data_IF_035898117165
#
_entry.id   IF_035898117165
#
_cell.length_a   1.000
_cell.length_b   1.000
_cell.length_c   1.000
_cell.angle_alpha   90.00
_cell.angle_beta   90.00
_cell.angle_gamma   90.00
#
_symmetry.space_group_name_H-M   'P 1'
#
loop_
_entity.id
_entity.type
_entity.pdbx_description
1 polymer ?
#
# COMPACT_ATOMS: atom_id res chain seq x y z
N UNK A 1 0.05 3.28 -7.97
CA UNK A 1 0.39 3.98 -8.75
C UNK A 1 1.73 3.48 -9.53
N UNK A 2 2.92 2.71 -8.70
CA UNK A 2 4.09 2.06 -8.86
C UNK A 2 3.99 1.63 -9.99
N UNK A 3 2.51 0.16 -9.70
CA UNK A 3 2.58 -0.68 -10.77
C UNK A 3 2.03 -0.07 -12.08
N UNK A 4 1.35 0.73 -11.97
CA UNK A 4 1.18 1.27 -13.65
C UNK A 4 2.59 1.94 -13.92
N UNK A 5 3.26 3.00 -13.11
CA UNK A 5 4.49 3.27 -13.62
C UNK A 5 5.76 2.21 -14.24
N UNK A 6 5.47 0.97 -13.19
CA UNK A 6 5.97 -0.01 -14.28
C UNK A 6 5.37 -0.78 -15.31
N UNK A 7 4.35 -0.80 -15.74
CA UNK A 7 3.87 -0.89 -16.83
C UNK A 7 4.29 -0.03 -18.17
N UNK A 8 3.84 1.57 -17.73
CA UNK A 8 4.35 2.59 -18.58
C UNK A 8 5.73 2.50 -18.95
N UNK A 9 6.84 1.55 -17.77
CA UNK A 9 8.08 1.91 -18.20
C UNK A 9 8.48 0.27 -18.72
N UNK A 10 7.35 -0.82 -18.97
CA UNK A 10 7.86 -2.17 -19.96
C UNK A 10 7.42 -1.29 -21.06
N UNK A 11 6.48 -1.16 -21.66
CA UNK A 11 5.95 -0.01 -22.68
C UNK A 11 6.56 1.08 -23.10
N UNK A 12 7.49 1.78 -22.55
CA UNK A 12 8.19 2.84 -23.06
C UNK A 12 9.58 2.18 -23.70
N UNK A 13 10.15 1.25 -22.92
CA UNK A 13 10.83 -0.28 -23.27
C UNK A 13 11.17 -0.48 -24.85
N UNK A 14 9.71 -1.12 -24.48
CA UNK A 14 9.61 -2.16 -26.06
C UNK A 14 9.45 -0.88 -27.26
N UNK A 15 8.50 0.03 -27.22
CA UNK A 15 8.14 1.41 -28.08
C UNK A 15 9.99 1.94 -28.04
N UNK A 16 10.90 1.74 -27.61
CA UNK A 16 12.65 2.34 -27.64
C UNK A 16 12.42 3.89 -27.82
N UNK A 17 11.04 4.62 -26.67
CA UNK A 17 11.31 5.90 -25.85
C UNK A 17 12.85 5.88 -25.65
N UNK A 18 12.83 7.48 -25.56
CA UNK A 18 13.72 8.23 -24.92
C UNK A 18 14.26 7.57 -23.86
N UNK A 19 15.54 7.43 -23.40
CA UNK A 19 16.19 7.03 -21.98
C UNK A 19 15.60 7.35 -21.30
N UNK A 20 15.62 9.23 -20.95
CA UNK A 20 15.20 9.53 -19.76
C UNK A 20 13.82 9.42 -19.35
N UNK A 21 12.73 9.16 -20.25
CA UNK A 21 11.54 8.56 -20.18
C UNK A 21 11.53 7.26 -19.58
N UNK A 22 12.11 6.48 -20.05
CA UNK A 22 12.21 4.69 -19.58
C UNK A 22 12.56 4.92 -17.71
N UNK A 23 14.23 5.80 -17.87
CA UNK A 23 14.52 6.04 -16.12
C UNK A 23 13.80 6.68 -15.20
N UNK A 24 12.81 7.45 -15.75
CA UNK A 24 11.58 8.50 -15.13
C UNK A 24 10.76 7.28 -14.60
N UNK A 25 10.07 6.50 -15.48
CA UNK A 25 9.47 5.37 -14.80
C UNK A 25 9.66 3.90 -14.23
N UNK A 26 11.03 3.89 -14.66
CA UNK A 26 11.56 2.82 -14.09
C UNK A 26 11.49 3.49 -12.43
N UNK A 27 12.13 4.43 -11.85
CA UNK A 27 12.01 5.15 -10.75
C UNK A 27 10.76 5.06 -10.18
N UNK A 28 10.18 6.03 -10.96
CA UNK A 28 8.40 5.93 -10.00
C UNK A 28 7.88 4.65 -9.83
N UNK A 29 8.00 3.50 -10.72
CA UNK A 29 7.83 1.80 -9.83
C UNK A 29 8.22 1.90 -8.85
N UNK A 30 9.50 2.24 -8.28
CA UNK A 30 9.88 2.03 -6.91
C UNK A 30 9.08 2.91 -5.52
N UNK A 31 8.27 3.56 -6.30
CA UNK A 31 7.59 4.64 -5.03
C UNK A 31 7.08 3.98 -3.92
N UNK A 32 6.61 2.73 -4.28
CA UNK A 32 5.59 2.29 -3.14
C UNK A 32 6.69 2.08 -1.89
N UNK A 33 7.99 2.36 -2.15
CA UNK A 33 8.88 1.80 -0.94
C UNK A 33 9.17 3.11 -0.15
N UNK A 34 8.86 4.32 -0.37
CA UNK A 34 8.59 5.45 -0.10
C UNK A 34 7.33 5.77 1.15
N UNK A 35 6.46 4.93 1.09
CA UNK A 35 5.37 4.80 1.76
C UNK A 35 4.60 3.52 2.35
N UNK A 36 5.90 2.66 2.32
CA UNK A 36 5.45 1.66 3.16
C UNK A 36 6.63 2.31 4.70
N UNK A 37 5.61 2.06 5.86
CA UNK A 37 5.68 1.59 7.22
C UNK A 37 6.52 0.47 7.52
N UNK A 38 7.65 0.91 8.58
CA UNK A 38 8.69 -0.47 8.43
C UNK A 38 8.24 -0.79 10.00
N UNK A 39 7.19 0.14 10.69
CA UNK A 39 6.80 -0.19 12.09
C UNK A 39 5.43 -1.32 12.33
N UNK A 40 4.86 -0.59 10.69
CA UNK A 40 3.44 -1.49 10.91
C UNK A 40 3.48 -2.51 9.81
N UNK A 41 4.83 -2.57 8.93
CA UNK A 41 4.77 -3.49 8.11
C UNK A 41 3.60 -3.24 6.86
N UNK A 42 3.15 -2.06 6.84
CA UNK A 42 1.77 -1.74 5.96
C UNK A 42 2.52 -1.09 5.07
N UNK A 43 1.26 -0.60 3.79
CA UNK A 43 1.60 1.26 3.22
C UNK A 43 0.87 1.72 4.14
N UNK A 44 1.38 3.42 4.44
CA UNK A 44 0.79 4.44 5.04
C UNK A 44 0.82 5.20 4.09
N UNK A 45 -0.06 6.82 4.54
CA UNK A 45 -0.07 7.79 3.29
C UNK A 45 1.22 9.00 4.13
N UNK A 46 1.38 9.62 3.22
CA UNK A 46 2.18 11.03 3.76
C UNK A 46 2.25 12.14 3.50
N UNK A 47 2.52 12.65 4.20
CA UNK A 47 2.01 14.76 4.08
C UNK A 47 3.21 14.89 3.24
N UNK A 48 3.03 16.12 2.87
CA UNK A 48 4.03 16.98 1.51
C UNK A 48 5.43 17.19 1.90
N UNK A 49 5.14 17.19 3.24
CA UNK A 49 6.76 17.61 3.63
C UNK A 49 7.30 15.86 4.45
N UNK A 50 6.80 14.80 3.68
CA UNK A 50 7.43 13.31 3.37
C UNK A 50 6.99 12.41 5.05
N UNK A 51 6.71 13.32 6.06
CA UNK A 51 6.32 12.40 7.07
C UNK A 51 5.09 11.44 6.87
N UNK A 52 4.88 10.65 7.67
CA UNK A 52 3.63 9.94 7.71
C UNK A 52 2.65 10.28 8.18
N UNK A 53 1.98 10.11 7.80
CA UNK A 53 -0.08 10.61 8.28
C UNK A 53 -0.04 9.88 10.02
N UNK A 54 -0.58 11.08 10.97
CA UNK A 54 -0.74 10.52 12.06
C UNK A 54 -2.12 11.10 12.67
N UNK A 55 -2.99 10.77 13.20
CA UNK A 55 -3.10 9.19 13.59
C UNK A 55 -3.00 8.78 12.93
N UNK A 56 -2.50 6.65 12.61
CA UNK A 56 -2.88 5.84 11.78
C UNK A 56 -3.17 4.52 12.23
N UNK A 57 -4.45 4.11 11.71
CA UNK A 57 -5.20 2.57 11.78
C UNK A 57 -5.35 2.29 10.50
N UNK A 58 -4.57 1.32 9.92
CA UNK A 58 -4.19 0.20 8.76
C UNK A 58 -5.85 0.15 8.14
N UNK A 59 -6.70 0.03 9.26
CA UNK A 59 -7.97 -1.07 8.79
C UNK A 59 -8.93 0.74 8.92
N UNK A 60 -8.32 1.42 8.66
CA UNK A 60 -9.53 2.84 8.44
C UNK A 60 -9.10 2.77 6.68
N UNK A 61 -10.90 2.73 6.35
CA UNK A 61 -11.07 2.76 5.15
C UNK A 61 -11.06 4.44 4.28
N UNK A 62 -10.56 4.27 2.94
CA UNK A 62 -10.62 5.73 2.67
C UNK A 62 -8.60 6.51 2.69
N UNK A 63 -9.29 8.18 2.92
CA UNK A 63 -8.60 8.64 3.16
C UNK A 63 -6.78 8.75 2.35
N UNK A 64 -5.68 8.20 3.04
CA UNK A 64 -4.79 8.34 2.27
C UNK A 64 -5.01 7.31 0.80
N UNK A 65 -5.80 6.06 0.81
CA UNK A 65 -6.54 4.80 0.00
C UNK A 65 -8.02 5.52 -0.40
N UNK A 66 -8.34 5.04 -1.86
CA UNK A 66 -9.03 4.79 -2.50
C UNK A 66 -9.81 3.58 -2.38
N UNK A 67 -11.33 3.89 -1.94
CA UNK A 67 -12.15 2.31 -1.53
C UNK A 67 -11.38 1.34 -1.14
N UNK A 68 -10.34 1.84 -0.15
CA UNK A 68 -10.01 0.14 0.47
C UNK A 68 -8.93 0.89 1.60
N UNK A 69 -8.27 0.75 2.62
CA UNK A 69 -7.43 0.65 3.67
C UNK A 69 -6.16 0.13 3.20
N UNK A 70 -5.27 0.14 4.32
CA UNK A 70 -3.37 -0.28 4.14
C UNK A 70 -3.86 -1.88 4.34
N UNK A 71 -4.56 -2.71 4.72
CA UNK A 71 -4.53 -3.76 4.23
C UNK A 71 -4.75 -4.51 2.94
N UNK A 72 -5.12 -3.39 2.51
CA UNK A 72 -5.97 -4.13 1.16
C UNK A 72 -4.40 -3.54 0.00
N UNK A 73 -3.76 -2.38 0.32
CA UNK A 73 -3.34 -1.84 -0.89
C UNK A 73 -1.58 -2.03 -0.48
N UNK A 74 -1.00 -2.64 0.88
CA UNK A 74 -0.13 -3.10 0.88
C UNK A 74 0.20 -5.03 0.35
N UNK A 75 -0.51 -5.18 -0.94
CA UNK A 75 -0.30 -6.52 -1.25
C UNK A 75 -0.13 -5.49 -3.05
N UNK A 76 -0.58 -4.18 -3.47
CA UNK A 76 -0.59 -3.80 -4.78
C UNK A 76 1.52 -3.91 -5.44
N UNK A 77 1.99 -4.55 -5.11
CA UNK A 77 3.30 -4.23 -5.20
C UNK A 77 3.36 -5.92 -6.76
N UNK A 78 2.16 -5.80 -7.48
CA UNK A 78 2.91 -7.33 -8.39
C UNK A 78 4.32 -7.52 -8.98
N UNK A 79 4.80 -5.74 -9.38
CA UNK A 79 5.79 -6.00 -10.29
C UNK A 79 6.88 -6.12 -9.53
N UNK A 80 7.01 -6.14 -8.36
CA UNK A 80 8.28 -6.57 -7.38
C UNK A 80 7.83 -6.58 -5.88
N UNK A 81 7.59 -8.02 -5.95
CA UNK A 81 7.25 -9.19 -5.10
C UNK A 81 8.24 -9.38 -3.97
N UNK A 82 9.61 -9.96 -4.81
CA UNK A 82 10.83 -9.64 -3.83
C UNK A 82 11.25 -8.52 -3.09
N UNK A 83 11.18 -6.93 -3.67
CA UNK A 83 10.94 -5.43 -2.88
C UNK A 83 10.54 -5.74 -1.78
N UNK A 84 8.73 -6.40 -1.83
CA UNK A 84 8.38 -6.07 -0.83
C UNK A 84 8.44 -7.15 0.05
N UNK A 85 8.83 -7.95 0.35
CA UNK A 85 9.51 -9.49 1.01
C UNK A 85 10.44 -8.64 1.84
N UNK A 86 11.62 -8.09 0.69
CA UNK A 86 12.59 -7.62 1.76
C UNK A 86 12.54 -6.60 2.92
N UNK A 87 11.04 -5.25 2.23
CA UNK A 87 10.69 -4.06 3.07
C UNK A 87 10.25 -5.06 4.20
N UNK A 88 9.51 -6.22 4.07
CA UNK A 88 8.93 -6.58 5.32
C UNK A 88 9.40 -7.56 6.22
N UNK A 89 11.36 -7.58 6.35
CA UNK A 89 11.99 -8.55 6.82
C UNK A 89 12.09 -9.54 6.11
N UNK A 90 11.83 -10.11 5.26
CA UNK A 90 12.28 -11.65 5.05
C UNK A 90 11.08 -12.16 4.82
N UNK A 91 11.26 -13.55 3.80
CA UNK A 91 10.19 -14.55 3.67
C UNK A 91 9.27 -14.69 4.86
N UNK A 92 9.36 -15.10 6.51
CA UNK A 92 9.15 -15.12 7.34
C UNK A 92 7.89 -14.43 7.73
N UNK A 93 8.51 -12.81 7.47
CA UNK A 93 7.55 -11.96 8.07
C UNK A 93 6.81 -11.67 7.12
N UNK A 94 6.97 -11.74 5.65
CA UNK A 94 5.79 -11.83 4.79
C UNK A 94 5.29 -12.59 4.72
N UNK A 95 4.99 -13.91 4.68
CA UNK A 95 4.35 -15.49 5.36
C UNK A 95 3.32 -14.79 6.41
N UNK A 96 3.94 -14.52 7.38
CA UNK A 96 3.00 -13.73 8.94
C UNK A 96 2.33 -12.77 8.28
N UNK A 97 2.17 -11.94 8.24
CA UNK A 97 1.67 -10.43 7.48
C UNK A 97 0.58 -11.16 6.32
N UNK A 98 0.94 -12.33 5.67
CA UNK A 98 0.26 -12.36 4.28
C UNK A 98 -1.02 -13.25 5.02
N UNK A 99 -0.98 -14.11 6.12
CA UNK A 99 -1.48 -15.18 6.70
C UNK A 99 -2.74 -14.22 7.58
N UNK A 100 -1.96 -13.39 8.26
CA UNK A 100 -2.48 -11.70 8.93
C UNK A 100 -3.97 -11.54 8.03
N UNK A 101 -3.51 -11.50 7.18
CA UNK A 101 -4.98 -10.83 6.10
C UNK A 101 -5.99 -11.80 6.66
N UNK A 102 -6.02 -12.98 6.95
CA UNK A 102 -7.14 -14.24 6.86
C UNK A 102 -7.76 -14.23 8.60
N UNK A 103 -6.70 -13.72 9.28
CA UNK A 103 -6.84 -13.73 10.73
C UNK A 103 -7.15 -12.45 11.49
N UNK A 104 -7.19 -11.35 10.68
CA UNK A 104 -7.39 -9.78 11.62
C UNK A 104 -8.30 -10.02 12.19
N UNK A 105 -9.02 -9.85 13.20
CA UNK A 105 -10.39 -9.93 13.59
C UNK A 105 -10.86 -8.35 13.07
N UNK A 106 -12.78 -8.71 12.97
CA UNK A 106 -13.29 -7.45 12.94
C UNK A 106 -13.95 -6.53 14.01
N UNK A 107 -12.77 -6.36 14.89
CA UNK A 107 -13.06 -5.53 15.61
C UNK A 107 -12.67 -3.93 15.70
N UNK A 108 -13.37 -2.86 15.55
CA UNK A 108 -13.08 -1.57 15.40
C UNK A 108 -12.95 -0.66 16.49
N UNK A 109 -12.10 0.29 15.92
CA UNK A 109 -11.86 1.01 17.58
C UNK A 109 -12.78 2.28 16.65
N UNK A 110 -13.89 2.67 16.89
CA UNK A 110 -14.51 3.86 16.22
C UNK A 110 -14.50 4.95 17.02
N UNK A 111 -13.50 5.14 17.99
CA UNK A 111 -13.38 6.24 18.86
C UNK A 111 -12.40 7.11 18.19
N UNK A 112 -11.79 6.92 17.53
CA UNK A 112 -10.98 7.06 16.38
C UNK A 112 -11.52 8.11 15.15
N UNK A 113 -12.50 8.10 15.14
CA UNK A 113 -12.80 8.72 14.53
C UNK A 113 -14.37 9.77 14.12
N UNK A 114 -14.57 9.79 16.00
CA UNK A 114 -15.85 10.17 16.47
C UNK A 114 -17.34 9.71 15.40
N UNK A 115 -17.98 10.67 15.17
CA UNK A 115 -18.98 10.64 14.51
C UNK A 115 -18.66 10.80 12.91
N UNK A 116 -18.60 10.14 12.27
CA UNK A 116 -17.94 9.69 10.65
C UNK A 116 -19.24 9.46 10.32
N UNK A 117 -19.25 9.86 9.21
CA UNK A 117 -20.01 9.01 7.67
C UNK A 117 -19.48 7.93 7.60
N UNK A 118 -19.92 6.98 7.20
CA UNK A 118 -19.93 5.21 7.26
C UNK A 118 -18.89 5.15 5.97
N UNK A 119 -18.87 5.63 5.10
CA UNK A 119 -17.10 5.47 4.22
C UNK A 119 -15.97 5.77 5.03
N UNK A 120 -15.98 6.40 6.15
CA UNK A 120 -14.85 6.19 6.94
C UNK A 120 -14.76 5.27 7.83
N UNK A 121 -14.81 4.15 7.93
CA UNK A 121 -15.33 3.56 9.33
C UNK A 121 -13.89 2.17 8.60
N UNK A 122 -13.55 2.07 9.68
CA UNK A 122 -12.66 0.51 9.58
C UNK A 122 -13.28 -0.80 8.90
N UNK A 123 -12.18 -1.25 8.11
CA UNK A 123 -12.80 -2.58 7.45
C UNK A 123 -11.97 -3.52 7.52
N UNK A 124 -12.03 -4.59 7.56
CA UNK A 124 -11.16 -5.75 7.36
C UNK A 124 -11.24 -6.39 5.76
N UNK A 125 -10.17 -6.41 5.64
CA UNK A 125 -9.64 -7.22 3.67
C UNK A 125 -10.80 -8.27 3.37
N UNK A 126 -11.47 -8.70 4.84
CA UNK A 126 -12.61 -10.05 4.73
C UNK A 126 -14.06 -9.51 4.50
N UNK A 127 -14.13 -8.47 4.77
CA UNK A 127 -15.43 -7.43 4.58
C UNK A 127 -15.63 -7.20 3.03
N UNK A 128 -14.65 -7.08 1.81
CA UNK A 128 -14.39 -6.40 1.08
C UNK A 128 -14.87 -7.63 -0.39
N UNK A 129 -15.22 -8.92 0.09
CA UNK A 129 -14.98 -9.65 -0.79
C UNK A 129 -16.54 -9.93 -1.19
N UNK A 130 -17.35 -9.37 -0.51
CA UNK A 130 -18.90 -9.47 -0.86
C UNK A 130 -19.76 -8.35 -2.06
#
# INVERSE_FOLDING_TARGET
YAYNDWCIYQLAKELKRPEKEIQLFAKRAMNYKNVFDKDSKLMRGKNEDGTFQSPFSPLKWGDAFTEGNSWHYSWSVFHDPQGLIDLMGGKDMFITMLDSVFSVPPVFDESYYGQVIHEIREMTIMNMGN
#
